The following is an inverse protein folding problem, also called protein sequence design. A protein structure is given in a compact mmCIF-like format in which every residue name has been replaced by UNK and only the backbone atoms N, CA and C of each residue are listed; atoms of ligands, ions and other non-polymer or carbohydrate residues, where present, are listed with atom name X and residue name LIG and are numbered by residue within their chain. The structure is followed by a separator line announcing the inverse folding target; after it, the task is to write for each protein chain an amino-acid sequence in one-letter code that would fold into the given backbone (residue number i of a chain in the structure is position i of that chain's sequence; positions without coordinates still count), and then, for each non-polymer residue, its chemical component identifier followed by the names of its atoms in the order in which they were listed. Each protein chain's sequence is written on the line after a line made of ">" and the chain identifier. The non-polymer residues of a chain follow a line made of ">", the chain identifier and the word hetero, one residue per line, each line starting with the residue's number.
data_IF_241242687255
#
_entry.id   IF_241242687255
#
_cell.length_a   1.000
_cell.length_b   1.000
_cell.length_c   1.000
_cell.angle_alpha   90.00
_cell.angle_beta   90.00
_cell.angle_gamma   90.00
#
_symmetry.space_group_name_H-M   'P 1'
#
loop_
_entity.id
_entity.type
_entity.pdbx_description
1 polymer ?
#
# COMPACT_ATOMS: atom_id res chain seq x y z
N UNK A 1 8.17 2.05 36.94
CA UNK A 1 6.80 2.20 36.05
C UNK A 1 7.41 2.33 34.46
N UNK A 2 7.07 0.52 34.02
CA UNK A 2 7.40 0.67 32.72
C UNK A 2 6.40 0.74 31.72
N UNK A 3 6.05 2.18 31.08
CA UNK A 3 4.49 2.81 30.31
C UNK A 3 4.68 1.09 29.23
N UNK A 4 4.49 0.25 29.19
CA UNK A 4 4.29 -0.84 28.12
C UNK A 4 3.77 0.07 27.30
N UNK A 5 3.92 0.40 26.14
CA UNK A 5 3.12 1.28 25.00
C UNK A 5 2.60 0.57 24.05
N UNK A 6 1.45 0.42 23.83
CA UNK A 6 0.61 -0.65 23.34
C UNK A 6 0.37 -0.08 21.82
N UNK A 7 1.63 -0.07 21.30
CA UNK A 7 1.80 0.21 19.66
C UNK A 7 0.78 -0.10 18.46
N UNK A 8 -0.22 -0.27 18.08
CA UNK A 8 -1.47 -0.74 17.29
C UNK A 8 -1.00 0.76 16.07
N UNK A 9 -0.67 -0.19 14.66
CA UNK A 9 -0.20 0.35 13.76
C UNK A 9 -1.58 -0.50 12.79
N UNK A 10 -2.03 0.48 12.34
CA UNK A 10 -3.40 0.02 11.22
C UNK A 10 -2.47 0.76 9.75
N UNK A 11 -2.89 0.07 8.81
CA UNK A 11 -2.25 0.32 7.06
C UNK A 11 -3.59 -0.17 6.62
N UNK A 12 -3.88 0.69 5.24
CA UNK A 12 -4.52 0.44 4.19
C UNK A 12 -3.61 -0.25 3.06
N UNK A 13 -4.51 -1.53 2.51
CA UNK A 13 -3.79 -2.05 1.74
C UNK A 13 -4.55 -1.87 0.28
N UNK A 14 -4.13 -1.82 -0.78
CA UNK A 14 -4.49 -2.27 -2.08
C UNK A 14 -4.53 -2.95 -2.88
N UNK A 15 -5.19 -3.44 -3.65
CA UNK A 15 -4.93 -4.88 -4.14
C UNK A 15 -4.44 -4.89 -5.77
N UNK A 16 -3.68 -5.23 -5.82
CA UNK A 16 -2.98 -5.39 -7.27
C UNK A 16 -3.84 -6.47 -8.19
N UNK A 17 -4.31 -5.92 -9.21
CA UNK A 17 -4.60 -6.37 -10.29
C UNK A 17 -4.32 -7.38 -11.74
N UNK A 18 -3.22 -6.72 -11.90
CA UNK A 18 -2.07 -6.68 -12.98
C UNK A 18 -0.81 -6.50 -12.49
N UNK A 19 0.02 -8.18 -12.74
CA UNK A 19 1.34 -8.01 -12.47
C UNK A 19 1.99 -7.27 -12.88
N UNK A 20 3.06 -6.34 -12.56
CA UNK A 20 3.50 -5.01 -13.38
C UNK A 20 5.48 -5.89 -12.53
N UNK A 21 6.22 -5.57 -13.63
CA UNK A 21 7.48 -6.23 -13.11
C UNK A 21 7.92 -4.53 -13.98
N UNK A 22 9.00 -3.87 -13.38
CA UNK A 22 9.76 -2.51 -13.84
C UNK A 22 10.85 -2.85 -14.70
N UNK A 23 10.73 -2.69 -16.32
CA UNK A 23 11.55 -2.80 -17.45
C UNK A 23 12.90 -1.99 -17.25
N UNK A 24 12.83 -0.68 -16.24
CA UNK A 24 14.37 -0.08 -16.47
C UNK A 24 15.11 -0.97 -15.14
N UNK A 25 15.61 -1.86 -15.46
CA UNK A 25 17.66 -1.83 -15.09
C UNK A 25 17.41 -1.58 -13.69
N UNK A 26 17.87 -2.52 -12.41
CA UNK A 26 18.43 -2.27 -11.08
C UNK A 26 17.26 -1.84 -9.88
N UNK A 27 15.86 -2.41 -10.19
CA UNK A 27 14.92 -2.17 -9.00
C UNK A 27 13.61 -3.17 -9.45
N UNK A 28 13.90 -4.69 -9.06
CA UNK A 28 12.65 -5.12 -8.93
C UNK A 28 12.18 -4.95 -8.07
N UNK A 29 10.93 -3.98 -8.67
CA UNK A 29 9.47 -3.58 -7.52
C UNK A 29 8.48 -4.67 -8.37
N UNK A 30 8.47 -5.54 -7.66
CA UNK A 30 7.39 -6.67 -8.33
C UNK A 30 5.87 -6.80 -7.89
N UNK A 31 4.86 -6.08 -8.24
CA UNK A 31 3.93 -5.85 -8.22
C UNK A 31 3.24 -7.50 -8.49
N UNK A 32 2.40 -8.35 -8.03
CA UNK A 32 2.07 -9.26 -8.21
C UNK A 32 0.08 -9.25 -8.02
N UNK A 33 0.18 -10.05 -8.94
CA UNK A 33 -1.67 -9.59 -9.41
C UNK A 33 -1.89 -10.77 -7.84
N UNK A 34 -3.09 -10.23 -7.34
CA UNK A 34 -4.16 -10.87 -6.53
C UNK A 34 -3.37 -10.39 -5.34
N UNK A 35 -2.03 -9.85 -5.23
CA UNK A 35 -1.68 -9.53 -3.45
C UNK A 35 -2.11 -8.04 -3.32
N UNK A 36 -1.80 -7.62 -1.94
CA UNK A 36 -2.18 -6.70 -1.27
C UNK A 36 -1.43 -5.54 -0.91
N UNK A 37 -1.08 -4.47 -1.62
CA UNK A 37 0.15 -3.88 -1.15
C UNK A 37 -0.30 -2.73 0.01
N UNK A 38 0.53 -1.80 0.75
CA UNK A 38 0.61 -0.97 1.50
C UNK A 38 0.22 0.01 0.37
N UNK A 39 -0.19 1.37 0.87
CA UNK A 39 0.10 2.33 0.15
C UNK A 39 -0.65 3.68 0.99
N UNK A 40 0.42 4.96 0.28
CA UNK A 40 0.03 5.96 1.19
C UNK A 40 -0.90 7.75 -0.15
N UNK A 41 -1.71 7.91 0.16
CA UNK A 41 -2.42 8.93 -0.61
C UNK A 41 -3.49 9.83 0.35
N UNK A 42 -3.00 10.72 -0.28
CA UNK A 42 -3.33 12.30 0.51
C UNK A 42 -4.96 12.31 0.20
N UNK A 43 -6.06 12.08 -1.16
CA UNK A 43 -7.24 11.96 -1.00
C UNK A 43 -7.79 10.59 -0.15
N UNK A 44 -6.92 9.93 -0.12
CA UNK A 44 -7.80 8.45 0.97
C UNK A 44 -7.63 8.93 2.31
N UNK A 45 -6.76 9.48 2.80
CA UNK A 45 -6.49 9.85 4.16
C UNK A 45 -7.56 10.98 4.65
N UNK A 46 -7.60 12.41 3.39
CA UNK A 46 -8.49 13.06 3.76
C UNK A 46 -10.41 12.53 3.67
N UNK A 47 -10.47 11.38 2.36
CA UNK A 47 -11.99 11.02 2.34
C UNK A 47 -12.46 9.88 2.14
N UNK A 48 -11.22 9.20 2.34
CA UNK A 48 -11.17 7.45 2.80
C UNK A 48 -11.65 6.98 0.95
N UNK A 49 -11.23 7.68 0.14
CA UNK A 49 -10.89 7.56 -1.28
C UNK A 49 -9.95 7.83 -2.07
N UNK A 50 -9.33 7.02 -2.92
CA UNK A 50 -8.49 6.86 -3.47
C UNK A 50 -9.12 7.65 -4.58
N UNK A 51 -8.32 9.10 -5.30
CA UNK A 51 -8.69 10.09 -6.52
C UNK A 51 -7.43 9.38 -7.22
N UNK A 52 -7.27 9.28 -8.76
CA UNK A 52 -6.62 8.41 -9.40
C UNK A 52 -5.70 9.34 -9.99
N UNK A 53 -6.48 10.99 -9.92
CA UNK A 53 -5.89 11.78 -10.46
C UNK A 53 -4.47 12.27 -10.12
N UNK A 54 -4.41 12.08 -8.28
CA UNK A 54 -3.60 12.25 -7.65
C UNK A 54 -2.47 11.03 -7.10
N UNK A 55 -1.11 11.73 -7.02
CA UNK A 55 -0.10 10.64 -6.76
C UNK A 55 -0.49 9.63 -5.80
N UNK A 56 -0.81 8.38 -5.66
CA UNK A 56 -0.68 7.48 -4.74
C UNK A 56 0.38 6.25 -4.57
N UNK A 57 1.60 6.17 -3.49
CA UNK A 57 2.23 6.03 -3.48
C UNK A 57 2.19 4.61 -2.57
N UNK A 58 2.53 3.52 -3.40
CA UNK A 58 2.51 1.85 -3.27
C UNK A 58 3.83 1.25 -2.66
N UNK A 59 3.97 0.91 -1.27
CA UNK A 59 4.74 0.22 -0.84
C UNK A 59 5.22 -1.61 -1.23
N UNK A 60 6.23 -1.42 -1.84
CA UNK A 60 6.32 -3.02 -2.30
C UNK A 60 7.08 -3.29 -1.33
N UNK A 61 7.07 -5.05 -1.04
CA UNK A 61 7.85 -6.16 0.09
C UNK A 61 8.76 -6.03 0.23
N UNK A 62 9.94 -5.41 -0.69
CA UNK A 62 11.16 -4.80 -0.21
C UNK A 62 11.35 -3.44 -0.10
N UNK A 63 10.08 -2.55 0.63
CA UNK A 63 10.04 -1.22 1.38
C UNK A 63 9.80 -0.43 0.03
N UNK A 64 10.26 -0.70 -1.15
CA UNK A 64 10.51 0.64 -2.52
C UNK A 64 9.13 1.31 -2.51
N UNK A 65 9.17 2.54 -2.55
CA UNK A 65 8.19 3.22 -2.95
C UNK A 65 7.73 3.51 -4.36
N UNK A 66 6.77 3.50 -5.08
CA UNK A 66 6.36 3.56 -6.43
C UNK A 66 5.15 4.87 -6.44
N UNK A 67 5.54 5.76 -7.55
CA UNK A 67 4.11 6.72 -7.27
C UNK A 67 3.48 6.49 -8.60
N UNK A 68 2.44 5.80 -8.54
CA UNK A 68 1.46 6.23 -9.47
C UNK A 68 0.22 7.03 -9.51
N UNK A 69 0.01 7.23 -10.72
CA UNK A 69 -1.58 8.10 -10.71
C UNK A 69 -2.29 7.70 -12.01
N UNK A 70 -3.35 8.43 -13.04
CA UNK A 70 -3.95 8.30 -13.51
C UNK A 70 -4.28 6.57 -14.27
N UNK A 71 -4.39 6.80 -15.73
CA UNK A 71 -4.02 4.82 -15.93
C UNK A 71 -3.40 4.28 -15.72
N UNK A 72 -2.17 4.75 -15.12
CA UNK A 72 -0.82 3.72 -14.69
C UNK A 72 -0.91 3.29 -13.47
N UNK A 73 -2.36 3.86 -12.39
CA UNK A 73 -2.98 3.11 -10.83
C UNK A 73 -4.00 2.45 -11.61
N UNK A 74 -4.62 2.82 -12.37
CA UNK A 74 -5.99 1.81 -12.56
C UNK A 74 -6.14 0.75 -13.66
N UNK A 75 -4.72 0.59 -14.01
CA UNK A 75 -4.14 -0.64 -15.20
C UNK A 75 -3.63 -1.53 -13.84
N UNK A 76 -2.89 -1.54 -13.04
CA UNK A 76 -2.61 -2.35 -12.09
C UNK A 76 -2.84 -2.44 -10.61
N UNK A 77 -4.18 -1.50 -9.86
CA UNK A 77 -4.71 -1.58 -8.75
C UNK A 77 -6.39 -1.25 -8.62
N UNK A 78 -6.47 -2.21 -7.72
CA UNK A 78 -8.03 -2.07 -7.74
C UNK A 78 -8.39 -0.81 -6.50
N UNK A 79 -8.55 0.81 -6.98
CA UNK A 79 -8.49 1.88 -6.17
C UNK A 79 -9.88 1.81 -5.33
N UNK A 80 -10.96 0.89 -5.24
CA UNK A 80 -12.41 0.62 -4.87
C UNK A 80 -11.61 -0.57 -3.91
N UNK A 81 -10.68 -1.65 -3.77
CA UNK A 81 -10.76 -2.86 -2.87
C UNK A 81 -9.75 -2.27 -2.39
N UNK A 82 -10.19 -1.21 -0.90
CA UNK A 82 -9.38 -0.90 -0.14
C UNK A 82 -9.42 -2.14 1.39
N UNK A 83 -7.87 -2.72 1.72
CA UNK A 83 -8.50 -3.39 3.19
C UNK A 83 -7.63 -2.78 4.02
N UNK A 84 -8.02 -3.06 5.22
CA UNK A 84 -7.20 -2.42 6.55
C UNK A 84 -6.67 -3.46 7.16
N UNK A 85 -5.85 -3.12 7.13
CA UNK A 85 -4.80 -4.19 8.32
C UNK A 85 -4.04 -3.54 9.45
N UNK A 86 -4.39 -4.55 10.91
CA UNK A 86 -4.00 -4.28 12.05
C UNK A 86 -3.36 -4.52 12.22
N UNK A 87 -1.83 -4.56 13.05
CA UNK A 87 -0.60 -4.91 13.22
C UNK A 87 -1.29 -4.86 14.66
N UNK A 88 -0.85 -5.70 15.67
CA UNK A 88 -0.88 -5.95 17.26
C UNK A 88 0.48 -6.74 17.35
N UNK A 89 1.48 -5.36 18.32
CA UNK A 89 2.33 -6.62 19.12
C UNK A 89 1.78 -7.19 20.08
N UNK A 90 1.64 -8.98 19.57
CA UNK A 90 1.14 -9.72 20.87
C UNK A 90 2.49 -9.42 22.05
N UNK A 91 1.66 -9.16 23.10
CA UNK A 91 2.68 -9.61 24.63
C UNK A 91 2.54 -11.10 25.07
N UNK A 92 3.66 -11.16 24.44
CA UNK A 92 4.11 -12.65 25.18
C UNK A 92 4.36 -12.17 26.59
N UNK A 93 3.07 -12.65 27.45
CA UNK A 93 3.32 -12.49 29.17
C UNK A 93 4.15 -14.22 29.32
#
# INVERSE_FOLDING_TARGET
>A
MNIAKNYNFTHHTIKCIKTKMSDNIKTYVDFYQGVHYPFSCVSFENNLEIDPSRVVQIISESGYKKSLKDEELLEHFDIKSIATNKFMIKKTF
#
